data_IF_645894457862
#
_entry.id   IF_645894457862
#
_cell.length_a   1.000
_cell.length_b   1.000
_cell.length_c   1.000
_cell.angle_alpha   90.00
_cell.angle_beta   90.00
_cell.angle_gamma   90.00
#
_symmetry.space_group_name_H-M   'P 1'
#
loop_
_entity.id
_entity.type
_entity.pdbx_description
1 polymer ?
#
# COMPACT_ATOMS: atom_id res chain seq x y z
N UNK A 1 -45.93 24.99 -2.80
CA UNK A 1 -45.92 23.86 -2.73
C UNK A 1 -44.27 23.95 -3.17
N UNK A 2 -43.21 22.82 -1.78
CA UNK A 2 -42.09 23.67 -1.45
C UNK A 2 -41.25 22.97 -3.09
N UNK A 3 -40.49 23.78 -3.52
CA UNK A 3 -39.47 23.28 -4.66
C UNK A 3 -37.92 22.47 -3.82
N UNK A 4 -38.58 20.59 -4.51
CA UNK A 4 -37.71 19.97 -3.89
C UNK A 4 -36.78 20.33 -5.32
N UNK A 5 -35.12 20.82 -4.97
CA UNK A 5 -33.69 21.13 -5.54
C UNK A 5 -33.30 19.40 -5.93
N UNK A 6 -33.24 19.20 -7.09
CA UNK A 6 -33.60 17.87 -7.80
C UNK A 6 -31.63 18.04 -8.03
N UNK A 7 -30.77 17.35 -6.97
CA UNK A 7 -29.81 17.45 -7.27
C UNK A 7 -28.59 17.04 -5.78
N UNK A 8 -29.05 16.19 -4.41
CA UNK A 8 -28.31 16.44 -3.66
C UNK A 8 -27.65 14.88 -3.71
N UNK A 9 -27.89 14.10 -4.66
CA UNK A 9 -26.99 12.91 -4.56
C UNK A 9 -25.65 12.15 -5.82
N UNK A 10 -25.24 13.25 -6.44
CA UNK A 10 -24.27 12.70 -7.13
C UNK A 10 -23.29 11.94 -6.35
N UNK A 11 -22.99 11.08 -6.64
CA UNK A 11 -22.25 9.89 -5.55
C UNK A 11 -20.58 10.51 -6.16
N UNK A 12 -20.16 11.60 -5.55
CA UNK A 12 -18.94 12.00 -5.65
C UNK A 12 -17.78 11.14 -5.02
N UNK A 13 -17.27 10.24 -6.37
CA UNK A 13 -16.19 9.34 -6.47
C UNK A 13 -15.05 9.94 -6.37
N UNK A 14 -14.58 9.50 -5.05
CA UNK A 14 -13.01 10.04 -4.69
C UNK A 14 -11.96 9.39 -5.64
N UNK A 15 -10.90 9.95 -6.14
CA UNK A 15 -9.38 9.24 -6.05
C UNK A 15 -9.12 8.69 -5.07
N UNK A 16 -8.44 7.53 -4.78
CA UNK A 16 -7.71 6.99 -3.74
C UNK A 16 -6.82 7.44 -3.50
N UNK A 17 -6.64 7.89 -2.22
CA UNK A 17 -5.19 8.50 -1.36
C UNK A 17 -4.74 7.54 -0.75
N UNK A 18 -3.57 7.25 -0.72
CA UNK A 18 -2.57 6.18 -0.35
C UNK A 18 -1.95 6.78 1.31
N UNK A 19 -1.99 6.38 1.97
CA UNK A 19 -1.81 7.43 3.30
C UNK A 19 -0.01 7.35 3.67
N UNK A 20 0.59 8.22 3.58
CA UNK A 20 2.29 8.50 4.06
C UNK A 20 2.86 7.02 4.35
N UNK A 21 1.90 6.97 5.30
CA UNK A 21 2.73 5.11 6.29
C UNK A 21 2.18 4.08 5.24
N UNK A 22 2.06 3.72 4.49
CA UNK A 22 1.63 2.86 3.80
C UNK A 22 3.08 3.01 2.07
N UNK A 23 2.85 4.44 1.95
CA UNK A 23 4.28 5.03 1.21
C UNK A 23 5.42 4.68 1.42
N UNK A 24 5.59 4.85 2.94
CA UNK A 24 6.80 5.21 3.59
C UNK A 24 7.66 3.51 3.33
N UNK A 25 6.40 2.90 3.83
CA UNK A 25 6.47 1.29 4.15
C UNK A 25 6.72 1.11 5.65
N UNK A 26 6.23 -0.53 5.99
CA UNK A 26 7.08 -0.77 7.37
C UNK A 26 7.37 -2.57 7.08
N UNK A 27 8.17 -3.22 7.88
CA UNK A 27 8.42 -3.92 8.08
C UNK A 27 7.97 -4.99 8.36
N UNK A 28 7.90 -6.24 7.71
CA UNK A 28 6.88 -7.33 8.28
C UNK A 28 7.76 -8.79 7.96
N UNK A 29 7.20 -10.15 8.29
CA UNK A 29 7.35 -10.87 7.99
C UNK A 29 6.66 -11.61 6.62
N UNK A 30 7.31 -12.13 5.88
CA UNK A 30 7.31 -12.89 4.74
C UNK A 30 7.13 -14.32 5.18
N UNK A 31 6.19 -14.97 5.15
CA UNK A 31 6.30 -16.63 5.86
C UNK A 31 5.39 -17.05 3.89
N UNK A 32 5.41 -18.66 4.31
CA UNK A 32 4.73 -19.09 3.38
C UNK A 32 3.83 -21.21 4.34
N UNK A 33 2.59 -20.87 4.31
CA UNK A 33 2.35 -22.54 4.49
C UNK A 33 3.30 -23.48 4.03
N UNK A 34 3.76 -23.49 2.58
CA UNK A 34 4.59 -24.68 2.35
C UNK A 34 6.19 -24.67 2.21
N UNK A 35 6.28 -23.30 3.44
CA UNK A 35 7.65 -23.19 3.44
C UNK A 35 8.21 -22.64 4.89
N UNK A 36 9.13 -23.50 5.55
CA UNK A 36 9.32 -23.01 6.52
C UNK A 36 10.37 -21.51 6.54
N UNK A 37 10.54 -21.07 5.14
CA UNK A 37 11.36 -19.64 5.05
C UNK A 37 10.37 -18.95 5.39
N UNK A 38 11.10 -17.98 6.74
CA UNK A 38 10.46 -16.43 7.26
C UNK A 38 11.71 -15.39 6.47
N UNK A 39 11.04 -14.55 5.59
CA UNK A 39 11.94 -13.48 5.48
C UNK A 39 11.62 -12.23 6.07
N UNK A 40 12.46 -11.15 6.38
CA UNK A 40 11.85 -10.40 6.61
C UNK A 40 11.83 -8.84 5.47
N UNK A 41 11.15 -8.35 5.16
CA UNK A 41 10.53 -7.54 4.12
C UNK A 41 9.97 -6.29 4.52
N UNK A 42 10.60 -4.95 3.81
CA UNK A 42 9.57 -4.22 3.81
C UNK A 42 8.49 -3.55 2.62
N UNK A 43 7.39 -3.36 3.45
CA UNK A 43 6.07 -3.28 2.54
C UNK A 43 6.02 -2.13 1.82
N UNK A 44 5.35 -1.74 0.78
CA UNK A 44 5.38 -0.29 0.51
C UNK A 44 3.92 -0.51 -0.46
N UNK A 45 3.39 0.64 -0.81
CA UNK A 45 2.31 0.85 -1.87
C UNK A 45 2.37 2.61 -2.52
N UNK A 46 2.39 1.74 -3.77
CA UNK A 46 2.56 2.74 -4.99
C UNK A 46 1.54 4.23 -4.54
N UNK A 47 2.27 5.92 -5.16
CA UNK A 47 1.07 6.70 -4.48
C UNK A 47 0.02 6.56 -5.39
N UNK A 48 -0.37 5.99 -6.61
CA UNK A 48 -1.48 6.10 -7.03
C UNK A 48 -2.51 4.32 -6.82
N UNK A 49 -1.75 4.02 -5.63
CA UNK A 49 -2.56 3.08 -4.86
C UNK A 49 -2.58 1.53 -6.01
N UNK A 50 -2.06 1.02 -6.87
CA UNK A 50 -2.24 0.26 -7.61
C UNK A 50 -1.76 -1.11 -7.27
N UNK A 51 -0.33 -1.11 -7.02
CA UNK A 51 0.65 -1.76 -6.32
C UNK A 51 1.10 -2.16 -5.14
N UNK A 52 0.61 -3.29 -4.52
CA UNK A 52 1.42 -3.46 -3.09
C UNK A 52 2.63 -4.37 -3.65
N UNK A 53 3.71 -4.12 -3.31
CA UNK A 53 5.33 -4.05 -3.53
C UNK A 53 6.08 -4.03 -2.35
N UNK A 54 7.40 -5.52 -2.25
CA UNK A 54 8.29 -5.28 -1.29
C UNK A 54 9.50 -5.72 -1.46
N UNK A 55 10.53 -5.26 -0.86
CA UNK A 55 11.70 -5.68 -0.62
C UNK A 55 12.08 -6.51 -0.08
N UNK A 56 13.30 -7.17 -0.17
CA UNK A 56 14.09 -8.21 0.76
C UNK A 56 15.19 -7.30 1.63
N UNK A 57 15.00 -7.00 2.87
CA UNK A 57 16.31 -6.37 3.74
C UNK A 57 17.23 -6.48 3.56
N UNK A 58 17.53 -8.40 2.80
CA UNK A 58 18.84 -8.79 3.10
C UNK A 58 19.74 -8.07 1.99
N UNK A 59 18.82 -8.45 0.50
CA UNK A 59 19.67 -7.79 -0.48
C UNK A 59 19.60 -6.43 -0.17
N UNK A 60 18.90 -5.85 0.19
CA UNK A 60 19.12 -4.40 0.28
C UNK A 60 20.23 -3.82 1.32
N UNK A 61 20.51 -4.53 1.89
CA UNK A 61 22.09 -4.29 3.16
C UNK A 61 22.94 -5.00 2.20
N UNK A 62 23.25 -5.76 1.21
CA UNK A 62 24.03 -5.70 0.32
C UNK A 62 24.23 -4.81 -0.83
N UNK A 63 23.35 -4.06 -1.07
CA UNK A 63 23.85 -3.09 -1.74
C UNK A 63 24.24 -1.85 -1.29
N UNK A 64 24.02 -1.54 0.07
CA UNK A 64 24.88 -0.37 0.69
C UNK A 64 26.28 -0.75 1.08
N UNK A 65 26.15 -2.25 0.98
CA UNK A 65 28.35 -2.38 1.16
C UNK A 65 28.90 -2.17 -0.08
N UNK A 66 28.39 -2.51 -0.85
CA UNK A 66 29.22 -1.84 -2.33
C UNK A 66 28.85 -0.68 -2.49
#
# INVERSE_FOLDING_TARGET
MAGAQPGVHALQLKPVTVPEILKKGNKFMKWDDDSTAVTPVTLRVDPQGYFLYWTDQNKVRLSHKL
#
